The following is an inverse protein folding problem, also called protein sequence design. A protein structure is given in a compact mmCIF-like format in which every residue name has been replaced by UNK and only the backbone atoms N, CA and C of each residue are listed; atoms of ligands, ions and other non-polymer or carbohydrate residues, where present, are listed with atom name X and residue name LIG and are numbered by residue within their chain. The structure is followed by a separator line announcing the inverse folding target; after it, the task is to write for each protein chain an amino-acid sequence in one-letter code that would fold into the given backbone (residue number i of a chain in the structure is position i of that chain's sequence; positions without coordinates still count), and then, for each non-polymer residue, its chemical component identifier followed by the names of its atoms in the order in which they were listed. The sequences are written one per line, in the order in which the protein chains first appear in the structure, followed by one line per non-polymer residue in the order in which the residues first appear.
data_IF_143880126213
#
_entry.id   IF_143880126213
#
_cell.length_a   1.000
_cell.length_b   1.000
_cell.length_c   1.000
_cell.angle_alpha   90.00
_cell.angle_beta   90.00
_cell.angle_gamma   90.00
#
_symmetry.space_group_name_H-M   'P 1'
#
loop_
_entity.id
_entity.type
_entity.pdbx_description
1 polymer ?
#
# COMPACT_ATOMS: atom_id res chain seq x y z
N UNK A 1 24.67 -23.82 -24.76
CA UNK A 1 23.78 -22.77 -24.21
C UNK A 1 22.39 -22.98 -24.45
N UNK A 2 21.63 -23.41 -23.39
CA UNK A 2 20.23 -23.28 -22.71
C UNK A 2 19.44 -22.39 -23.73
N UNK A 3 18.50 -22.65 -24.35
CA UNK A 3 17.33 -21.50 -25.01
C UNK A 3 16.81 -21.07 -23.51
N UNK A 4 17.15 -19.98 -22.84
CA UNK A 4 15.78 -19.35 -22.09
C UNK A 4 14.63 -19.20 -22.75
N UNK A 5 13.89 -19.88 -22.06
CA UNK A 5 12.35 -19.70 -22.42
C UNK A 5 11.69 -18.79 -21.56
N UNK A 6 11.59 -17.20 -21.73
CA UNK A 6 10.74 -16.22 -21.12
C UNK A 6 9.48 -16.93 -21.29
N UNK A 7 8.57 -17.66 -21.35
CA UNK A 7 7.14 -17.62 -21.99
C UNK A 7 6.83 -19.18 -21.75
N UNK A 8 7.88 -20.04 -20.67
CA UNK A 8 7.40 -21.57 -20.72
C UNK A 8 5.72 -21.51 -20.27
N UNK A 9 5.17 -20.61 -19.25
CA UNK A 9 3.81 -20.77 -19.12
C UNK A 9 2.98 -19.24 -19.99
N UNK A 10 3.63 -19.13 -21.51
CA UNK A 10 3.02 -18.06 -21.85
C UNK A 10 3.62 -16.56 -21.17
N UNK A 11 2.31 -15.50 -21.94
CA UNK A 11 2.32 -14.36 -21.55
C UNK A 11 1.78 -13.70 -20.08
N UNK A 12 1.47 -14.93 -19.70
CA UNK A 12 0.40 -14.81 -17.96
C UNK A 12 1.28 -14.76 -16.78
N UNK A 13 2.46 -15.15 -17.05
CA UNK A 13 3.48 -14.38 -15.80
C UNK A 13 3.78 -13.19 -15.98
N UNK A 14 4.72 -12.49 -17.07
CA UNK A 14 4.64 -11.49 -17.35
C UNK A 14 3.55 -10.28 -16.99
N UNK A 15 2.30 -11.11 -17.74
CA UNK A 15 1.50 -9.96 -17.43
C UNK A 15 0.76 -9.67 -15.77
N UNK A 16 0.86 -11.05 -14.95
CA UNK A 16 0.79 -10.97 -13.56
C UNK A 16 1.78 -9.75 -12.87
N UNK A 17 3.24 -9.75 -13.58
CA UNK A 17 4.19 -9.31 -12.36
C UNK A 17 3.87 -7.88 -12.55
N UNK A 18 3.26 -7.60 -14.23
CA UNK A 18 3.20 -6.27 -14.33
C UNK A 18 2.22 -5.94 -13.57
N UNK A 19 0.99 -6.35 -13.42
CA UNK A 19 -0.53 -6.21 -12.68
C UNK A 19 0.09 -6.32 -11.00
N UNK A 20 0.66 -6.68 -10.71
CA UNK A 20 0.99 -6.98 -9.03
C UNK A 20 2.09 -5.52 -8.93
N UNK A 21 2.78 -5.20 -10.00
CA UNK A 21 3.84 -4.06 -9.76
C UNK A 21 2.92 -2.46 -10.30
N UNK A 22 1.95 -2.65 -10.87
CA UNK A 22 0.84 -1.42 -10.89
C UNK A 22 -0.23 -1.66 -9.57
N UNK A 23 -0.75 -2.49 -8.90
CA UNK A 23 -1.33 -2.89 -8.11
C UNK A 23 -0.63 -2.60 -6.46
N UNK A 24 0.63 -2.95 -6.28
CA UNK A 24 1.54 -2.23 -5.41
C UNK A 24 1.69 -0.49 -5.53
N UNK A 25 2.37 -0.15 -6.58
CA UNK A 25 2.14 0.82 -6.85
C UNK A 25 0.84 2.12 -6.52
N UNK A 26 0.15 1.78 -7.06
CA UNK A 26 -1.08 2.68 -6.77
C UNK A 26 -1.47 2.53 -5.58
N UNK A 27 -1.31 1.21 -4.97
CA UNK A 27 -1.89 1.52 -3.41
C UNK A 27 -0.86 2.24 -2.53
N UNK A 28 0.69 1.91 -2.27
CA UNK A 28 1.39 2.67 -2.43
C UNK A 28 1.72 4.40 -2.64
N UNK A 29 1.90 4.71 -3.64
CA UNK A 29 0.89 5.95 -3.66
C UNK A 29 -0.22 6.60 -3.31
N UNK A 30 -1.08 5.51 -3.32
CA UNK A 30 -2.13 6.57 -2.55
C UNK A 30 -1.47 6.62 -0.59
N UNK A 31 -1.23 5.43 -0.17
CA UNK A 31 -0.91 5.52 1.25
C UNK A 31 0.50 6.34 1.60
N UNK A 32 1.02 7.02 0.42
CA UNK A 32 2.16 8.28 0.47
C UNK A 32 1.61 9.59 0.12
N UNK A 33 0.21 9.53 -0.51
CA UNK A 33 -0.53 10.73 -0.58
C UNK A 33 -1.35 11.20 0.46
N UNK A 34 -1.32 10.41 1.72
CA UNK A 34 -2.25 10.33 3.20
C UNK A 34 -0.90 10.83 3.99
N UNK A 35 0.33 10.09 4.13
CA UNK A 35 1.46 10.86 4.40
C UNK A 35 1.36 12.28 4.87
N UNK A 36 1.35 13.09 3.94
CA UNK A 36 1.03 14.39 3.68
C UNK A 36 0.47 14.86 4.89
N UNK A 37 -1.41 14.17 4.85
CA UNK A 37 -2.78 14.71 5.34
C UNK A 37 -2.67 14.40 6.68
N UNK A 38 -1.93 13.49 7.20
CA UNK A 38 -1.81 12.74 8.02
C UNK A 38 -1.41 14.04 9.23
N UNK A 39 -2.64 13.59 10.83
CA UNK A 39 -2.45 15.11 11.48
C UNK A 39 -1.28 15.03 12.56
N UNK A 40 -1.13 13.56 12.98
CA UNK A 40 -0.26 12.79 13.93
C UNK A 40 1.29 12.48 13.27
N UNK A 41 2.41 12.29 13.96
CA UNK A 41 3.59 11.48 13.64
C UNK A 41 3.29 9.97 13.49
N UNK A 42 2.06 9.47 14.23
CA UNK A 42 1.86 7.81 14.56
C UNK A 42 1.17 7.46 12.96
N UNK A 43 0.52 8.62 12.48
CA UNK A 43 -0.44 8.60 11.38
C UNK A 43 0.30 8.14 10.32
N UNK A 44 1.69 9.16 10.39
CA UNK A 44 2.32 9.44 9.30
C UNK A 44 3.19 7.87 9.07
N UNK A 45 3.65 7.73 10.47
CA UNK A 45 5.12 6.52 10.24
C UNK A 45 3.50 5.36 9.95
N UNK A 46 1.93 4.86 10.16
CA UNK A 46 1.39 4.28 9.78
C UNK A 46 1.32 4.17 8.50
N UNK A 47 1.12 5.04 7.59
CA UNK A 47 0.91 5.27 6.07
C UNK A 47 2.58 5.10 5.70
N UNK A 48 3.23 5.32 5.94
CA UNK A 48 4.36 4.93 6.09
C UNK A 48 5.17 3.56 5.96
N UNK A 49 4.43 2.99 6.53
CA UNK A 49 4.85 1.02 6.77
C UNK A 49 3.88 0.52 5.73
N UNK A 50 2.55 1.13 5.69
CA UNK A 50 1.84 0.70 4.08
C UNK A 50 2.04 1.11 3.05
N UNK A 51 2.83 2.32 2.80
CA UNK A 51 3.35 2.38 1.30
C UNK A 51 4.45 1.82 1.11
N UNK A 52 5.35 1.63 2.49
CA UNK A 52 6.35 0.30 2.25
C UNK A 52 6.42 -0.96 1.91
N UNK A 53 5.26 -1.50 2.35
CA UNK A 53 4.87 -2.70 2.03
C UNK A 53 4.09 -2.81 0.56
N UNK A 54 3.26 -1.60 0.23
CA UNK A 54 2.83 -1.78 -0.96
C UNK A 54 3.41 -1.96 -2.09
N UNK A 55 4.58 -0.95 -1.87
CA UNK A 55 5.47 -0.17 -2.96
C UNK A 55 6.56 -2.17 -3.17
N UNK A 56 7.60 -1.67 -1.90
CA UNK A 56 8.50 -2.31 -1.54
C UNK A 56 8.28 -4.37 -2.15
N UNK A 57 7.12 -4.48 -0.92
CA UNK A 57 6.74 -6.01 -0.87
C UNK A 57 5.81 -5.96 -2.53
N UNK A 58 4.90 -5.55 -2.59
CA UNK A 58 3.85 -6.03 -3.99
C UNK A 58 4.70 -5.73 -4.74
N UNK A 59 4.55 -3.98 -4.87
CA UNK A 59 5.31 -3.83 -6.56
C UNK A 59 6.55 -4.25 -7.22
N UNK A 60 7.32 -4.66 -6.27
CA UNK A 60 8.88 -4.62 -6.69
C UNK A 60 9.12 -6.09 -6.10
N UNK A 61 9.31 -6.65 -4.68
CA UNK A 61 9.28 -8.20 -4.36
C UNK A 61 8.55 -9.10 -5.18
N UNK A 62 7.18 -8.52 -5.20
CA UNK A 62 6.53 -9.44 -5.31
C UNK A 62 6.19 -10.15 -6.88
N UNK A 63 6.46 -8.67 -7.93
CA UNK A 63 6.37 -8.59 -9.52
C UNK A 63 7.88 -9.55 -9.41
N UNK A 64 8.66 -9.06 -8.75
CA UNK A 64 10.15 -10.14 -8.93
C UNK A 64 10.22 -11.43 -9.15
N UNK A 65 9.51 -12.02 -7.80
CA UNK A 65 9.69 -13.13 -7.88
C UNK A 65 8.50 -14.05 -8.52
N UNK A 66 7.12 -13.26 -8.69
CA UNK A 66 6.21 -13.94 -10.13
C UNK A 66 7.18 -14.02 -11.34
N UNK A 67 7.44 -12.84 -11.85
CA UNK A 67 8.65 -13.04 -13.13
C UNK A 67 9.60 -14.05 -12.71
N UNK A 68 10.52 -14.51 -11.63
CA UNK A 68 11.47 -15.53 -11.86
C UNK A 68 10.67 -16.86 -11.95
N UNK A 69 9.44 -17.09 -10.77
CA UNK A 69 8.53 -18.21 -11.26
C UNK A 69 7.78 -18.41 -12.50
N UNK A 70 7.74 -17.29 -13.59
CA UNK A 70 7.49 -17.45 -14.56
C UNK A 70 9.25 -18.20 -15.19
N UNK A 71 9.72 -17.77 -15.30
CA UNK A 71 11.25 -18.53 -15.69
C UNK A 71 11.47 -19.32 -15.41
N UNK A 72 11.36 -20.86 -16.90
CA UNK A 72 12.36 -21.81 -16.51
C UNK A 72 13.26 -21.90 -17.96
N UNK A 73 14.35 -23.12 -17.02
CA UNK A 73 15.59 -23.50 -18.12
C UNK A 73 15.29 -25.17 -18.42
N UNK A 74 14.65 -24.58 -19.63
CA UNK A 74 14.90 -26.71 -20.03
C UNK A 74 15.18 -27.63 -19.29
N UNK A 75 15.25 -28.68 -19.07
CA UNK A 75 16.31 -29.74 -18.66
C UNK A 75 16.65 -29.58 -16.92
N UNK A 76 15.99 -28.17 -16.67
CA UNK A 76 16.96 -28.13 -14.71
C UNK A 76 15.05 -27.89 -14.04
N UNK A 77 14.73 -28.42 -13.02
CA UNK A 77 13.93 -27.63 -11.74
C UNK A 77 14.88 -27.24 -10.93
N UNK A 78 14.20 -25.40 -11.39
CA UNK A 78 14.58 -24.57 -10.46
C UNK A 78 14.15 -24.49 -8.52
N UNK A 79 14.95 -24.67 -7.45
CA UNK A 79 14.77 -24.66 -6.32
C UNK A 79 14.96 -23.31 -5.99
N UNK A 80 14.72 -22.82 -4.53
CA UNK A 80 14.45 -21.61 -4.12
C UNK A 80 15.03 -21.63 -2.90
N UNK A 81 15.97 -21.00 -2.04
CA UNK A 81 16.47 -20.66 -1.01
C UNK A 81 15.17 -19.44 0.19
N UNK A 82 14.89 -20.24 0.74
CA UNK A 82 13.40 -19.59 1.78
C UNK A 82 13.89 -18.33 2.31
N UNK A 83 15.16 -18.55 3.19
CA UNK A 83 15.79 -17.84 4.26
C UNK A 83 16.35 -16.56 3.05
N UNK A 84 17.16 -16.50 2.04
CA UNK A 84 17.16 -15.79 1.37
C UNK A 84 16.39 -15.05 0.68
N UNK A 85 15.81 -15.91 0.38
CA UNK A 85 13.73 -14.72 -0.80
C UNK A 85 13.18 -14.41 0.02
N UNK A 86 13.20 -14.71 1.52
CA UNK A 86 12.41 -13.49 2.55
C UNK A 86 13.83 -12.72 2.96
N UNK A 87 14.54 -12.42 3.04
CA UNK A 87 15.61 -11.69 3.15
C UNK A 87 16.04 -10.27 2.15
N UNK A 88 15.27 -10.96 0.83
CA UNK A 88 15.60 -10.49 -0.41
C UNK A 88 14.02 -9.18 -0.08
N UNK A 89 13.26 -9.93 0.11
CA UNK A 89 11.98 -9.25 0.16
C UNK A 89 11.77 -7.97 1.47
N UNK A 90 12.21 -8.37 2.58
CA UNK A 90 12.99 -7.53 3.72
C UNK A 90 13.71 -5.78 3.13
N UNK A 91 15.01 -6.32 2.15
CA UNK A 91 15.49 -5.48 1.71
C UNK A 91 14.83 -3.92 0.63
N UNK A 92 13.72 -4.57 0.03
CA UNK A 92 12.72 -3.95 -0.71
C UNK A 92 12.08 -2.80 -0.11
N UNK A 93 11.15 -3.49 1.34
CA UNK A 93 9.81 -3.12 1.86
C UNK A 93 11.10 -2.00 2.95
N UNK A 94 12.32 -2.47 3.23
CA UNK A 94 13.18 -1.26 4.16
C UNK A 94 14.11 -0.30 2.84
N UNK A 95 13.98 -0.31 1.99
CA UNK A 95 14.84 0.36 1.12
C UNK A 95 13.83 1.49 0.81
N UNK A 96 12.71 1.22 0.23
CA UNK A 96 11.69 1.61 0.07
C UNK A 96 10.95 2.92 1.25
N UNK A 97 11.14 2.13 2.29
CA UNK A 97 10.07 2.78 3.50
C UNK A 97 11.22 4.03 3.69
N UNK A 98 13.18 3.96 3.99
CA UNK A 98 13.95 4.98 4.16
C UNK A 98 13.71 5.71 3.05
N UNK A 99 13.53 5.49 1.84
CA UNK A 99 13.37 6.42 0.52
C UNK A 99 12.12 7.32 0.94
N UNK A 100 11.09 6.60 1.00
CA UNK A 100 9.99 7.28 1.54
C UNK A 100 9.90 7.97 2.64
N UNK A 101 10.87 8.19 3.78
CA UNK A 101 10.93 9.05 5.05
C UNK A 101 12.44 9.85 4.56
N UNK A 102 12.77 9.87 3.72
CA UNK A 102 13.86 10.81 3.23
C UNK A 102 12.83 11.94 2.66
N UNK A 103 12.44 11.72 1.84
CA UNK A 103 11.55 12.64 0.77
C UNK A 103 10.16 13.24 1.78
N UNK A 104 9.57 12.10 2.91
CA UNK A 104 8.24 12.75 3.27
C UNK A 104 8.86 13.65 4.48
N UNK A 105 10.01 13.78 4.77
CA UNK A 105 10.23 14.43 6.09
C UNK A 105 10.38 15.86 5.72
N UNK A 106 9.92 16.66 5.88
CA UNK A 106 10.44 18.87 6.14
C UNK A 106 9.71 19.01 4.03
N UNK A 107 10.78 19.99 3.81
CA UNK A 107 10.55 20.13 2.23
C UNK A 107 10.74 19.59 1.40
N UNK A 108 9.62 19.78 0.26
CA UNK A 108 10.15 18.92 -0.93
C UNK A 108 11.66 19.64 -1.50
N UNK A 109 12.58 18.74 -1.95
CA UNK A 109 13.47 19.21 -1.95
C UNK A 109 14.50 18.14 -3.10
N UNK A 110 14.38 18.89 -4.62
CA UNK A 110 15.63 17.96 -5.62
C UNK A 110 16.78 16.91 -4.97
N UNK A 111 17.48 17.59 -4.03
CA UNK A 111 18.12 16.98 -3.47
C UNK A 111 17.97 15.50 -2.75
N UNK A 112 16.99 15.73 -1.95
CA UNK A 112 16.22 14.72 -1.32
C UNK A 112 15.50 13.78 -2.09
N UNK A 113 15.22 13.99 -2.78
CA UNK A 113 14.59 12.93 -4.48
C UNK A 113 15.74 12.48 -4.71
N UNK A 114 16.93 12.76 -4.73
CA UNK A 114 17.96 12.80 -5.53
C UNK A 114 18.71 11.45 -4.45
N UNK A 115 19.13 11.83 -3.62
CA UNK A 115 19.76 10.38 -2.38
C UNK A 115 18.80 9.66 -2.09
N UNK A 116 17.48 9.99 -1.62
CA UNK A 116 15.90 9.15 -1.60
C UNK A 116 16.28 8.12 -3.30
N UNK A 117 16.46 8.70 -4.22
CA UNK A 117 16.40 8.21 -5.52
C UNK A 117 17.15 6.90 -5.68
N UNK A 118 19.10 7.68 -5.43
CA UNK A 118 19.77 6.80 -5.30
C UNK A 118 20.11 5.41 -4.55
N UNK A 119 19.44 5.84 -2.94
CA UNK A 119 19.37 4.63 -2.31
C UNK A 119 17.92 3.79 -2.42
N UNK A 120 16.97 4.39 -2.70
CA UNK A 120 16.37 3.46 -2.88
C UNK A 120 16.27 2.42 -4.47
N UNK A 121 17.11 3.13 -4.98
CA UNK A 121 17.43 1.73 -6.11
C UNK A 121 18.17 1.08 -6.00
N UNK A 122 19.35 1.33 -5.45
CA UNK A 122 20.49 0.75 -4.87
C UNK A 122 19.77 -0.43 -3.88
N UNK A 123 18.96 0.13 -3.26
CA UNK A 123 18.17 -1.27 -2.52
C UNK A 123 17.28 -2.31 -3.29
N UNK A 124 16.60 -1.58 -3.89
CA UNK A 124 15.71 -2.70 -5.16
C UNK A 124 17.00 -3.31 -6.21
N UNK A 125 18.05 -2.98 -6.32
CA UNK A 125 19.06 -3.40 -7.38
C UNK A 125 19.70 -4.52 -6.58
N UNK A 126 20.02 -4.53 -5.12
CA UNK A 126 20.38 -5.23 -3.69
C UNK A 126 19.04 -6.35 -3.38
N UNK A 127 18.16 -6.01 -3.54
CA UNK A 127 16.81 -7.03 -3.65
C UNK A 127 16.61 -8.22 -4.42
N UNK A 128 16.77 -7.56 -5.70
CA UNK A 128 17.35 -7.99 -7.28
C UNK A 128 17.72 -9.10 -7.52
N UNK A 129 18.99 -8.87 -6.91
CA UNK A 129 21.00 -9.76 -7.11
C UNK A 129 20.68 -10.59 -5.93
N UNK A 130 20.12 -10.56 -4.65
CA UNK A 130 19.59 -11.54 -3.81
C UNK A 130 18.81 -12.26 -4.08
N UNK A 131 17.68 -11.88 -4.15
CA UNK A 131 16.87 -12.43 -5.06
C UNK A 131 17.00 -13.68 -6.30
N UNK A 132 17.79 -13.13 -7.10
CA UNK A 132 18.40 -14.03 -7.88
C UNK A 132 19.63 -15.11 -7.64
N UNK A 133 20.25 -14.45 -6.35
CA UNK A 133 21.19 -15.25 -5.55
C UNK A 133 20.25 -16.47 -4.53
N UNK A 134 18.79 -16.81 -4.55
CA UNK A 134 18.28 -17.84 -3.70
C UNK A 134 17.79 -18.81 -4.79
N UNK A 135 18.02 -18.45 -5.99
CA UNK A 135 17.84 -19.46 -7.00
C UNK A 135 18.56 -20.86 -6.67
N UNK A 136 18.50 -21.91 -7.10
CA UNK A 136 19.48 -23.04 -6.81
C UNK A 136 18.80 -24.00 -8.28
N UNK A 137 20.25 -24.02 -8.83
CA UNK A 137 20.01 -25.08 -10.00
C UNK A 137 21.07 -25.95 -10.43
N UNK A 138 21.07 -26.58 -11.09
CA UNK A 138 22.42 -28.02 -11.43
C UNK A 138 23.24 -27.27 -12.54
N UNK A 139 24.06 -26.52 -12.17
CA UNK A 139 24.59 -25.25 -12.65
C UNK A 139 25.20 -23.95 -12.21
N UNK A 140 26.15 -23.38 -13.03
CA UNK A 140 26.38 -21.90 -12.54
C UNK A 140 25.55 -20.69 -13.24
N UNK A 141 25.55 -19.69 -12.82
CA UNK A 141 24.73 -18.61 -12.69
C UNK A 141 26.53 -17.42 -13.43
N UNK A 142 26.29 -16.87 -14.47
CA UNK A 142 27.19 -15.99 -15.14
C UNK A 142 26.32 -14.90 -15.08
N UNK A 143 26.86 -13.47 -15.13
CA UNK A 143 26.58 -12.10 -15.68
C UNK A 143 27.24 -11.13 -16.07
N UNK A 144 26.76 -10.79 -17.45
CA UNK A 144 27.21 -9.60 -18.34
C UNK A 144 27.71 -8.35 -17.38
N UNK A 145 28.30 -7.43 -16.61
CA UNK A 145 28.58 -6.78 -15.81
C UNK A 145 28.14 -5.27 -16.41
N UNK A 146 28.16 -4.50 -17.27
CA UNK A 146 27.35 -4.03 -18.74
C UNK A 146 25.56 -4.13 -18.21
N UNK A 147 24.96 -5.27 -19.10
CA UNK A 147 23.95 -5.36 -18.44
C UNK A 147 23.29 -4.93 -16.86
N UNK A 148 24.14 -5.86 -16.16
CA UNK A 148 24.03 -5.62 -15.04
C UNK A 148 24.24 -4.21 -14.13
N UNK A 149 24.84 -3.23 -14.92
CA UNK A 149 25.02 -1.38 -14.56
C UNK A 149 23.90 -0.90 -15.30
N UNK A 150 23.65 -1.68 -16.54
CA UNK A 150 22.75 -0.62 -16.58
C UNK A 150 20.96 -1.06 -15.84
N UNK A 151 20.66 -2.00 -15.31
CA UNK A 151 19.52 -2.48 -14.45
C UNK A 151 19.89 -1.78 -13.43
N UNK A 152 20.87 -1.34 -12.49
CA UNK A 152 21.51 -0.92 -11.57
C UNK A 152 20.28 0.95 -12.06
N UNK A 153 21.35 1.63 -12.68
CA UNK A 153 21.07 2.76 -13.56
C UNK A 153 19.73 2.78 -13.87
N UNK A 154 19.22 1.88 -14.45
CA UNK A 154 17.43 1.70 -14.61
C UNK A 154 16.71 1.78 -12.90
N UNK A 155 17.16 0.91 -12.29
CA UNK A 155 16.46 0.77 -10.96
C UNK A 155 16.87 2.25 -10.03
N UNK A 156 17.95 2.91 -10.01
CA UNK A 156 17.90 4.72 -9.57
C UNK A 156 16.77 5.75 -10.55
N UNK A 157 16.79 5.41 -11.48
CA UNK A 157 16.12 6.40 -12.20
C UNK A 157 14.32 6.17 -12.19
N UNK A 158 14.00 5.08 -12.15
CA UNK A 158 12.95 4.66 -11.49
C UNK A 158 12.47 4.90 -10.33
N UNK A 159 13.57 4.15 -9.11
CA UNK A 159 13.33 4.66 -7.85
C UNK A 159 12.89 6.25 -7.25
N UNK A 160 14.00 7.13 -8.53
CA UNK A 160 14.07 8.56 -8.28
C UNK A 160 12.35 9.19 -8.67
N UNK A 161 12.08 8.89 -9.68
CA UNK A 161 10.74 9.35 -10.85
C UNK A 161 9.59 8.77 -9.52
N UNK A 162 9.54 7.47 -9.30
CA UNK A 162 8.89 6.70 -7.88
C UNK A 162 8.08 7.80 -7.08
N UNK A 163 9.57 8.38 -5.78
CA UNK A 163 9.96 9.12 -4.66
C UNK A 163 9.13 10.39 -5.64
N UNK A 164 9.70 10.65 -6.91
CA UNK A 164 9.19 12.03 -7.14
C UNK A 164 7.53 12.00 -7.30
N UNK A 165 7.37 10.96 -7.96
CA UNK A 165 5.55 11.16 -7.97
C UNK A 165 4.86 11.03 -6.78
N UNK A 166 5.58 9.86 -5.72
CA UNK A 166 4.76 9.63 -4.34
C UNK A 166 4.40 11.25 -3.93
N UNK A 167 5.19 12.26 -4.24
CA UNK A 167 5.15 13.35 -3.26
C UNK A 167 4.69 14.75 -4.41
N UNK A 168 4.96 14.51 -5.57
CA UNK A 168 4.04 16.11 -6.49
C UNK A 168 2.20 15.15 -6.83
N UNK A 169 2.09 13.75 -7.06
CA UNK A 169 0.71 13.80 -7.57
C UNK A 169 -0.19 13.51 -6.43
N UNK A 170 -1.33 14.35 -6.98
CA UNK A 170 -2.58 14.08 -6.18
C UNK A 170 -3.90 13.46 -6.26
N UNK A 171 -3.84 13.74 -7.76
CA UNK A 171 -5.30 13.44 -8.55
C UNK A 171 -5.64 12.36 -8.90
N UNK A 172 -6.46 11.56 -8.45
CA UNK A 172 -6.97 9.79 -8.96
C UNK A 172 -6.10 9.72 -10.30
N UNK A 173 -6.50 10.55 -11.40
CA UNK A 173 -6.45 9.64 -12.74
C UNK A 173 -4.83 9.56 -12.58
N UNK A 174 -4.08 10.67 -12.01
CA UNK A 174 -2.77 11.21 -12.28
C UNK A 174 -1.88 9.86 -11.50
N UNK A 175 -2.34 9.02 -10.34
CA UNK A 175 -2.33 8.47 -9.65
C UNK A 175 -2.25 7.12 -10.46
N UNK A 176 -3.49 6.88 -10.89
CA UNK A 176 -3.66 5.38 -11.76
C UNK A 176 -2.12 5.42 -13.00
N UNK A 177 -2.54 6.63 -13.79
CA UNK A 177 -1.33 6.76 -14.91
C UNK A 177 -0.03 6.82 -14.27
N UNK A 178 0.95 7.05 -13.05
CA UNK A 178 1.83 7.70 -12.21
C UNK A 178 2.16 5.36 -12.13
N UNK A 179 0.87 4.78 -11.15
CA UNK A 179 1.23 3.29 -11.28
C UNK A 179 1.45 2.65 -12.45
N UNK A 180 1.05 2.80 -13.79
CA UNK A 180 1.10 2.35 -15.00
C UNK A 180 2.91 2.66 -15.30
N UNK A 181 3.16 3.79 -15.51
CA UNK A 181 4.34 4.41 -15.47
C UNK A 181 5.62 3.14 -14.47
N UNK A 182 5.10 3.11 -13.24
CA UNK A 182 6.13 2.62 -12.30
C UNK A 182 6.03 1.06 -12.38
N UNK A 183 5.27 0.47 -13.13
CA UNK A 183 5.17 -0.78 -13.02
C UNK A 183 5.34 -1.30 -14.72
N UNK A 184 5.80 -0.36 -15.85
CA UNK A 184 6.56 -0.33 -16.86
C UNK A 184 8.16 -0.30 -16.63
N UNK A 185 8.55 0.48 -15.64
CA UNK A 185 9.89 0.73 -14.97
C UNK A 185 10.46 -0.19 -14.14
N UNK A 186 9.88 -0.80 -13.46
CA UNK A 186 10.08 -1.82 -12.78
C UNK A 186 10.30 -3.23 -13.32
N UNK A 187 8.99 -3.57 -13.97
CA UNK A 187 8.84 -4.58 -14.94
C UNK A 187 10.89 -4.11 -15.70
N UNK A 188 10.92 -3.24 -16.39
CA UNK A 188 11.99 -2.85 -17.24
C UNK A 188 13.55 -3.39 -16.71
N UNK A 189 13.41 -2.66 -15.38
CA UNK A 189 14.76 -3.17 -14.75
C UNK A 189 14.37 -4.88 -14.28
N UNK A 190 13.92 -5.70 -14.07
CA UNK A 190 13.41 -6.87 -14.09
C UNK A 190 14.43 -7.86 -14.87
N UNK A 191 13.44 -7.19 -16.33
CA UNK A 191 13.86 -7.77 -17.50
C UNK A 191 15.06 -7.62 -18.09
N UNK A 192 15.84 -6.01 -17.86
CA UNK A 192 17.11 -6.11 -18.28
C UNK A 192 17.77 -6.97 -17.17
N UNK A 193 18.17 -7.03 -16.32
CA UNK A 193 18.70 -7.97 -14.74
C UNK A 193 18.42 -9.14 -15.31
N UNK A 194 17.58 -9.70 -15.84
CA UNK A 194 17.42 -11.21 -16.44
C UNK A 194 18.18 -11.03 -17.64
N UNK A 195 18.16 -10.14 -18.80
CA UNK A 195 19.15 -10.57 -19.85
C UNK A 195 20.40 -10.82 -19.79
N UNK A 196 20.35 -10.15 -18.58
CA UNK A 196 22.39 -10.30 -18.22
C UNK A 196 22.58 -11.44 -18.10
N UNK A 197 21.97 -12.93 -17.73
CA UNK A 197 22.21 -14.01 -16.83
C UNK A 197 22.40 -14.83 -17.74
N UNK A 198 24.07 -16.12 -17.70
CA UNK A 198 23.85 -16.81 -18.72
C UNK A 198 23.86 -17.75 -17.59
N UNK A 199 23.08 -18.88 -17.94
CA UNK A 199 23.21 -20.41 -17.52
C UNK A 199 23.65 -21.38 -17.56
N UNK A 200 25.12 -21.65 -17.37
CA UNK A 200 26.11 -22.99 -17.82
C UNK A 200 25.54 -24.23 -16.91
N UNK A 201 24.63 -24.91 -17.36
CA UNK A 201 24.56 -26.60 -16.96
C UNK A 201 25.96 -27.09 -16.95
N UNK A 202 25.89 -27.37 -15.52
CA UNK A 202 26.75 -28.78 -15.51
C UNK A 202 25.85 -29.73 -14.98
N UNK A 203 26.41 -31.30 -15.92
CA UNK A 203 25.67 -32.78 -15.14
C UNK A 203 26.10 -32.91 -13.76
N UNK A 204 25.45 -32.81 -12.93
CA UNK A 204 25.48 -33.08 -11.95
C UNK A 204 24.71 -33.71 -11.23
N UNK A 205 24.94 -35.17 -10.74
CA UNK A 205 24.41 -36.09 -10.61
C UNK A 205 24.52 -35.68 -8.92
N UNK A 206 23.49 -35.00 -8.45
CA UNK A 206 23.00 -34.56 -6.46
C UNK A 206 21.56 -33.83 -6.59
N UNK A 207 21.24 -34.38 -5.59
CA UNK A 207 19.60 -33.72 -5.15
C UNK A 207 19.75 -32.23 -4.94
N UNK A 208 19.36 -31.41 -5.40
CA UNK A 208 18.53 -30.14 -5.61
C UNK A 208 17.95 -29.31 -4.11
N UNK A 209 18.64 -29.21 -3.05
CA UNK A 209 17.83 -28.82 -1.74
C UNK A 209 17.22 -27.66 -2.22
N UNK A 210 15.79 -27.30 -1.81
CA UNK A 210 15.58 -26.04 -1.88
C UNK A 210 13.78 -26.24 -2.08
N UNK A 211 12.95 -24.92 -1.85
CA UNK A 211 11.82 -25.48 -2.25
C UNK A 211 11.19 -24.99 -3.57
N UNK A 212 10.46 -25.76 -4.20
CA UNK A 212 10.22 -25.87 -5.66
C UNK A 212 9.29 -25.12 -5.87
N UNK A 213 8.94 -24.69 -7.17
CA UNK A 213 7.78 -23.86 -7.28
C UNK A 213 6.51 -24.07 -7.12
N UNK A 214 5.77 -25.41 -6.94
CA UNK A 214 4.46 -25.09 -6.67
C UNK A 214 4.25 -24.92 -5.14
N UNK A 215 5.65 -25.87 -4.27
CA UNK A 215 5.61 -24.51 -2.72
C UNK A 215 5.53 -23.52 -2.86
N UNK A 216 5.94 -22.63 -3.30
CA UNK A 216 6.35 -21.13 -3.21
C UNK A 216 5.57 -20.44 -3.65
N UNK A 217 4.67 -20.95 -4.44
CA UNK A 217 3.38 -20.17 -5.71
C UNK A 217 2.44 -19.90 -4.41
N UNK A 218 2.04 -20.71 -3.84
CA UNK A 218 0.62 -20.91 -2.97
C UNK A 218 1.38 -19.93 -1.52
N UNK A 219 1.66 -19.89 -0.64
CA UNK A 219 1.92 -18.96 0.15
C UNK A 219 2.40 -17.68 -0.04
N UNK A 220 3.14 -17.44 -0.92
CA UNK A 220 3.55 -16.16 -1.43
C UNK A 220 2.36 -15.52 -2.40
N UNK A 221 1.16 -16.37 -2.91
CA UNK A 221 0.15 -15.93 -3.58
C UNK A 221 -0.89 -15.46 -2.51
N UNK A 222 -1.06 -16.15 -1.49
CA UNK A 222 -1.51 -15.89 -0.37
C UNK A 222 -0.92 -14.78 0.76
N UNK A 223 0.45 -14.66 0.70
CA UNK A 223 0.74 -13.39 1.43
C UNK A 223 0.78 -12.19 0.57
N UNK A 224 0.98 -12.66 -0.62
CA UNK A 224 0.31 -10.87 -1.38
C UNK A 224 -1.41 -10.34 -1.43
N UNK A 225 -1.94 -11.65 -1.42
CA UNK A 225 -3.42 -11.32 -0.77
C UNK A 225 -3.88 -10.71 0.01
N UNK A 226 -3.00 -11.32 1.35
CA UNK A 226 -3.86 -11.16 2.50
C UNK A 226 -3.01 -9.49 2.73
N UNK A 227 -1.56 -8.97 2.06
CA UNK A 227 -0.81 -7.67 1.92
C UNK A 227 -1.91 -6.76 1.28
N UNK A 228 -2.42 -7.19 0.15
CA UNK A 228 -3.22 -6.18 -0.36
C UNK A 228 -4.97 -5.89 0.17
N UNK A 229 -5.67 -6.90 0.84
CA UNK A 229 -6.33 -6.37 1.03
C UNK A 229 -6.32 -6.07 2.32
N UNK A 230 -5.27 -6.44 3.34
CA UNK A 230 -4.80 -5.49 4.38
C UNK A 230 -4.44 -3.71 4.11
N UNK A 231 -3.97 -3.75 2.86
CA UNK A 231 -3.78 -2.28 2.53
C UNK A 231 -4.97 -1.87 1.99
N UNK A 232 -6.13 -2.24 1.36
CA UNK A 232 -7.44 -1.82 0.85
C UNK A 232 -8.20 -1.53 2.39
N UNK A 233 -8.41 -2.76 3.06
CA UNK A 233 -9.25 -2.57 4.27
C UNK A 233 -8.78 -1.52 5.18
N UNK A 234 -7.08 -1.11 4.92
CA UNK A 234 -6.93 -0.01 5.92
C UNK A 234 -7.19 1.44 5.20
N UNK A 235 -7.55 1.53 3.67
CA UNK A 235 -7.75 2.87 2.93
C UNK A 235 -9.25 3.20 3.34
N UNK A 236 -9.90 1.51 2.78
CA UNK A 236 -11.62 1.68 3.86
C UNK A 236 -11.45 2.67 5.01
N UNK A 237 -11.00 1.62 6.03
CA UNK A 237 -11.26 2.26 7.13
C UNK A 237 -10.76 3.28 7.84
N UNK A 238 -9.90 4.07 7.14
CA UNK A 238 -9.09 5.40 7.04
C UNK A 238 -10.17 6.12 7.19
N UNK A 239 -10.81 7.47 8.33
CA UNK A 239 -11.79 8.27 8.54
C UNK A 239 -12.02 8.98 7.95
N UNK A 240 -12.99 9.35 6.87
CA UNK A 240 -13.55 10.62 5.93
C UNK A 240 -13.30 11.85 6.21
N UNK A 241 -13.49 12.76 5.51
CA UNK A 241 -13.68 13.82 6.14
C UNK A 241 -14.93 14.06 6.70
N UNK A 242 -15.80 13.67 6.13
CA UNK A 242 -17.06 13.10 7.52
C UNK A 242 -17.04 12.83 8.19
N UNK A 243 -16.15 11.57 8.58
CA UNK A 243 -16.40 11.12 9.59
C UNK A 243 -15.42 11.81 10.97
N UNK A 244 -13.94 12.54 10.61
CA UNK A 244 -13.68 13.88 11.39
C UNK A 244 -14.05 14.90 11.79
N UNK A 245 -15.24 15.48 10.65
CA UNK A 245 -16.12 16.22 11.10
C UNK A 245 -17.18 16.09 12.11
N UNK A 246 -17.74 15.19 12.17
CA UNK A 246 -18.58 14.37 12.60
C UNK A 246 -17.62 14.23 14.23
N UNK A 247 -16.64 13.53 14.03
CA UNK A 247 -16.12 13.54 15.69
C UNK A 247 -15.70 14.47 15.81
N UNK A 248 -15.35 15.97 15.17
CA UNK A 248 -15.08 17.53 15.87
C UNK A 248 -16.22 18.03 16.55
N UNK A 249 -17.02 17.78 15.70
CA UNK A 249 -18.56 18.19 16.25
C UNK A 249 -19.03 17.43 17.99
N UNK A 250 -18.72 16.47 17.66
CA UNK A 250 -18.96 15.46 19.05
C UNK A 250 -18.16 15.88 19.89
N UNK A 251 -16.80 15.60 19.35
CA UNK A 251 -15.89 16.57 20.76
C UNK A 251 -16.55 17.71 21.24
N UNK A 252 -16.66 18.54 20.60
CA UNK A 252 -17.02 20.32 20.82
C UNK A 252 -18.29 19.88 21.43
N UNK A 253 -19.41 19.26 21.04
CA UNK A 253 -20.31 19.27 22.22
C UNK A 253 -19.99 18.54 23.80
N UNK A 254 -18.54 17.68 23.64
CA UNK A 254 -18.85 17.00 24.97
C UNK A 254 -17.82 17.95 25.88
N UNK A 255 -17.48 19.19 25.19
CA UNK A 255 -16.31 20.14 25.64
C UNK A 255 -17.53 21.17 26.03
N UNK A 256 -19.10 21.30 25.84
CA UNK A 256 -19.60 22.45 26.49
C UNK A 256 -20.91 21.67 26.54
N UNK A 257 -20.98 21.22 27.59
CA UNK A 257 -22.62 20.40 28.02
C UNK A 257 -23.55 21.31 28.52
N UNK A 258 -23.37 23.11 28.71
CA UNK A 258 -23.73 24.38 28.95
C UNK A 258 -24.77 24.86 28.04
N UNK A 259 -23.98 25.27 26.62
CA UNK A 259 -24.23 26.00 26.03
C UNK A 259 -25.90 25.59 25.22
N UNK A 260 -26.21 24.50 25.38
CA UNK A 260 -27.41 24.06 24.67
C UNK A 260 -28.93 23.98 25.68
N UNK A 261 -28.67 25.28 26.19
CA UNK A 261 -30.23 25.84 26.63
C UNK A 261 -30.85 26.14 25.47
N UNK A 262 -31.71 25.23 25.20
CA UNK A 262 -32.43 25.58 24.43
C UNK A 262 -33.03 26.83 24.27
N UNK A 263 -33.12 28.31 23.79
CA UNK A 263 -33.71 28.94 24.44
C UNK A 263 -35.64 28.64 24.42
N UNK A 264 -36.31 28.86 25.70
CA UNK A 264 -37.64 28.51 25.92
C UNK A 264 -38.89 29.01 24.59
N UNK A 265 -38.87 28.11 23.63
CA UNK A 265 -39.77 28.87 22.49
C UNK A 265 -40.53 30.32 22.74
N UNK A 266 -40.01 31.27 22.09
CA UNK A 266 -40.23 32.83 23.08
C UNK A 266 -41.62 32.77 22.41
N UNK A 267 -42.71 32.78 23.31
CA UNK A 267 -44.29 32.84 22.76
C UNK A 267 -44.55 33.82 21.48
N UNK A 268 -44.77 33.37 20.62
CA UNK A 268 -44.95 34.16 19.19
C UNK A 268 -46.16 35.24 20.08
N UNK A 269 -45.83 36.47 19.66
CA UNK A 269 -46.40 37.38 20.00
C UNK A 269 -48.20 37.33 19.53
N UNK A 270 -48.70 37.39 21.02
CA UNK A 270 -50.63 37.24 20.59
C UNK A 270 -51.02 38.19 20.20
N UNK A 271 -51.25 37.98 18.83
CA UNK A 271 -51.58 39.16 17.80
C UNK A 271 -53.27 39.43 18.01
N UNK A 272 -54.03 38.57 18.85
CA UNK A 272 -55.48 38.85 19.41
C UNK A 272 -55.87 38.95 20.73
N UNK A 273 -54.80 38.82 21.48
CA UNK A 273 -55.47 38.88 22.97
C UNK A 273 -55.44 37.82 23.54
N UNK A 274 -55.90 36.67 22.96
CA UNK A 274 -56.70 35.64 23.31
C UNK A 274 -55.99 34.84 24.51
N UNK A 275 -54.57 34.57 24.94
CA UNK A 275 -54.44 34.25 26.03
C UNK A 275 -54.66 34.90 27.36
N UNK A 276 -55.45 36.17 27.73
CA UNK A 276 -55.89 36.78 28.14
C UNK A 276 -57.05 36.05 28.84
N UNK A 277 -57.84 35.15 27.84
CA UNK A 277 -59.14 35.52 28.14
C UNK A 277 -59.46 34.13 28.57
N UNK A 278 -58.72 32.91 28.21
CA UNK A 278 -58.38 31.77 29.10
C UNK A 278 -58.37 30.86 30.18
N UNK A 279 -59.34 30.76 30.61
CA UNK A 279 -59.17 30.72 31.72
C UNK A 279 -59.07 28.94 32.23
N UNK A 280 -58.78 28.14 31.44
CA UNK A 280 -58.02 27.27 31.40
C UNK A 280 -56.55 26.80 30.95
N UNK A 281 -55.79 26.37 31.70
CA UNK A 281 -55.09 25.73 31.78
C UNK A 281 -53.83 27.01 32.49
N UNK A 282 -53.87 27.36 33.92
CA UNK A 282 -52.78 27.71 34.65
C UNK A 282 -52.06 26.70 35.03
N UNK A 283 -50.80 26.56 34.84
CA UNK A 283 -50.05 25.10 35.31
C UNK A 283 -49.74 25.54 36.88
N UNK A 284 -50.52 24.51 37.47
CA UNK A 284 -50.36 24.12 39.03
C UNK A 284 -51.90 23.72 39.70
N UNK A 285 -53.07 24.00 38.33
CA UNK A 285 -53.78 23.41 38.76
C UNK A 285 -54.10 22.21 38.86
N UNK A 286 -54.49 21.79 39.98
CA UNK A 286 -55.14 20.22 40.52
C UNK A 286 -56.34 19.85 39.93
N UNK A 287 -55.99 18.27 39.01
CA UNK A 287 -57.63 18.20 38.56
C UNK A 287 -58.20 17.44 39.41
N UNK A 288 -59.67 17.74 39.90
CA UNK A 288 -60.65 17.60 40.96
C UNK A 288 -60.72 15.97 40.59
N UNK A 289 -60.11 14.99 41.28
CA UNK A 289 -60.24 13.47 41.54
C UNK A 289 -61.86 13.15 41.93
N UNK A 290 -62.69 12.69 40.49
CA UNK A 290 -63.76 12.07 41.04
C UNK A 290 -64.26 10.79 42.23
N UNK A 291 -64.73 11.46 43.36
CA UNK A 291 -65.14 10.73 44.24
C UNK A 291 -65.96 9.85 43.56
N UNK A 292 -66.15 8.36 43.90
CA UNK A 292 -67.34 7.58 43.86
C UNK A 292 -67.78 7.28 45.25
N UNK A 293 -68.79 7.73 45.23
CA UNK A 293 -69.78 6.85 46.56
C UNK A 293 -70.82 5.80 46.05
N UNK A 294 -70.84 5.12 46.61
CA UNK A 294 -71.79 4.15 46.06
C UNK A 294 -73.17 3.81 46.30
N UNK A 295 -74.15 3.31 45.36
CA UNK A 295 -75.60 3.02 45.61
C UNK A 295 -75.64 1.83 46.76
N UNK A 296 -77.07 2.92 47.27
CA UNK A 296 -77.76 1.56 48.20
C UNK A 296 -78.91 0.85 47.34
#
# INVERSE_FOLDING_TARGET
MAEINHFEYGWITPALSYALSVLGSFLGLVCAARIRVAATTGQRVWWGILAAWAIGGTAIWSMHFMAMLGFAVEGTRIRYDVPITVVSALIAVVAVGIGLAIVGTGRVSALRIGVGGVFTGAGVAAMHYTGMAAMRLGGSLGYDGVRVALSVAIAVVAATVALWLAVTVRRALAVAASALVMGVAVNGMHFTGMSALSVHLHEQQGEITGAGFSTLLVPIVLAVIFVVVGLVYALLAAPTEEDRAGAAYLDARRVDPAGASVPDPQPAPDPVGLRARGTLARPGSTFPTRRVDPPR
#
